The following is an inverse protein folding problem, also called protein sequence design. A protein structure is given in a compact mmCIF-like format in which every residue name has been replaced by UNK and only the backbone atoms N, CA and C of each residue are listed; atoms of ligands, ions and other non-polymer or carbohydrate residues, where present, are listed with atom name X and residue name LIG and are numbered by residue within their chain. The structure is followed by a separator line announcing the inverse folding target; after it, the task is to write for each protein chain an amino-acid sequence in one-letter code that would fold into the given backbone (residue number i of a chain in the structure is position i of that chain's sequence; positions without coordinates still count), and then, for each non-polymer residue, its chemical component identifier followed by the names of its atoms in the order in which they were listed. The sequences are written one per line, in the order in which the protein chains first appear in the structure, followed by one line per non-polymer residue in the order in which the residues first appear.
data_IF_484656752747
#
_entry.id   IF_484656752747
#
_cell.length_a   1.000
_cell.length_b   1.000
_cell.length_c   1.000
_cell.angle_alpha   90.00
_cell.angle_beta   90.00
_cell.angle_gamma   90.00
#
_symmetry.space_group_name_H-M   'P 1'
#
loop_
_entity.id
_entity.type
_entity.pdbx_description
1 polymer ?
#
# COMPACT_ATOMS: atom_id res chain seq x y z
N UNK A 1 -38.54 -22.85 -14.98
CA UNK A 1 -38.26 -21.45 -15.45
C UNK A 1 -36.77 -21.58 -15.68
N UNK A 2 -36.52 -21.37 -16.78
CA UNK A 2 -34.91 -21.54 -17.29
C UNK A 2 -33.70 -20.56 -16.15
N UNK A 3 -33.09 -21.22 -15.72
CA UNK A 3 -31.77 -20.92 -15.21
C UNK A 3 -31.00 -19.85 -16.15
N UNK A 4 -31.02 -18.81 -16.24
CA UNK A 4 -29.93 -18.19 -17.55
C UNK A 4 -28.80 -18.38 -16.68
N UNK A 5 -28.13 -18.91 -17.80
CA UNK A 5 -26.75 -19.31 -17.35
C UNK A 5 -25.99 -17.66 -17.58
N UNK A 6 -25.92 -16.91 -16.72
CA UNK A 6 -25.11 -15.92 -16.96
C UNK A 6 -23.82 -15.94 -17.36
N UNK A 7 -24.00 -15.18 -19.07
CA UNK A 7 -22.05 -16.27 -19.31
C UNK A 7 -21.74 -15.02 -18.72
N UNK A 8 -20.70 -15.18 -17.93
CA UNK A 8 -19.59 -14.43 -16.82
C UNK A 8 -18.54 -14.76 -17.91
N UNK A 9 -18.69 -13.25 -17.71
CA UNK A 9 -17.41 -11.88 -18.44
C UNK A 9 -16.23 -12.79 -17.68
N UNK A 10 -15.50 -13.33 -18.73
CA UNK A 10 -13.97 -13.86 -17.64
C UNK A 10 -13.22 -12.78 -18.48
N UNK A 11 -12.07 -12.51 -17.90
CA UNK A 11 -11.20 -11.40 -18.00
C UNK A 11 -9.97 -12.14 -19.27
N UNK A 12 -9.90 -11.38 -20.76
CA UNK A 12 -9.08 -12.41 -21.86
C UNK A 12 -7.29 -12.11 -21.36
N UNK A 13 -7.39 -13.19 -20.27
CA UNK A 13 -5.41 -13.45 -19.82
C UNK A 13 -4.42 -13.35 -21.00
N UNK A 14 -5.25 -13.80 -22.38
CA UNK A 14 -4.10 -14.31 -23.83
C UNK A 14 -4.30 -12.97 -24.08
N UNK A 15 -4.86 -12.09 -24.30
CA UNK A 15 -5.04 -10.95 -25.11
C UNK A 15 -3.82 -9.93 -23.91
N UNK A 16 -4.15 -9.86 -22.97
CA UNK A 16 -3.52 -9.30 -22.40
C UNK A 16 -1.46 -9.54 -21.83
N UNK A 17 -1.72 -10.95 -22.06
CA UNK A 17 -0.30 -11.34 -22.08
C UNK A 17 0.48 -10.82 -23.10
N UNK A 18 -0.29 -11.34 -24.70
CA UNK A 18 -0.38 -10.38 -25.70
C UNK A 18 0.59 -9.17 -25.97
N UNK A 19 -0.55 -8.44 -25.34
CA UNK A 19 -0.21 -6.99 -25.45
C UNK A 19 0.74 -6.59 -24.70
N UNK A 20 0.90 -7.37 -23.34
CA UNK A 20 2.44 -6.83 -22.81
C UNK A 20 3.62 -7.35 -23.01
N UNK A 21 3.45 -8.99 -23.66
CA UNK A 21 4.44 -9.16 -24.46
C UNK A 21 5.10 -7.95 -25.56
N UNK A 22 4.36 -7.84 -26.35
CA UNK A 22 4.40 -6.44 -27.66
C UNK A 22 4.93 -5.36 -26.83
N UNK A 23 4.69 -5.05 -25.35
CA UNK A 23 5.44 -3.71 -24.94
C UNK A 23 6.73 -4.01 -24.61
N UNK A 24 6.72 -5.01 -23.69
CA UNK A 24 8.53 -5.57 -23.33
C UNK A 24 9.16 -6.30 -24.73
N UNK A 25 8.70 -6.67 -25.74
CA UNK A 25 9.27 -7.64 -26.72
C UNK A 25 10.67 -6.29 -27.82
N UNK A 26 11.61 -6.57 -27.04
CA UNK A 26 13.37 -6.16 -27.65
C UNK A 26 13.53 -4.65 -27.03
N UNK A 27 12.49 -4.26 -25.95
CA UNK A 27 12.62 -2.94 -25.64
C UNK A 27 13.79 -3.39 -24.43
N UNK A 28 14.76 -2.42 -24.15
CA UNK A 28 15.49 -1.90 -22.72
C UNK A 28 14.38 -1.14 -21.59
N UNK A 29 14.80 -2.21 -20.62
CA UNK A 29 13.92 -1.34 -19.49
C UNK A 29 14.98 -0.59 -18.15
N UNK A 30 14.22 0.32 -17.57
CA UNK A 30 14.81 0.73 -16.40
C UNK A 30 13.97 0.47 -15.53
N UNK A 31 14.45 -0.21 -14.45
CA UNK A 31 13.02 -0.58 -13.37
C UNK A 31 13.81 0.39 -11.91
N UNK A 32 13.14 0.97 -11.56
CA UNK A 32 13.69 2.20 -10.49
C UNK A 32 12.79 1.99 -9.06
N UNK A 33 13.27 1.22 -8.22
CA UNK A 33 12.75 0.86 -6.83
C UNK A 33 13.75 1.05 -5.65
N UNK A 34 13.29 1.28 -4.63
CA UNK A 34 13.87 1.38 -3.37
C UNK A 34 14.47 -0.17 -2.75
N UNK A 35 13.71 -1.11 -3.10
CA UNK A 35 14.20 -2.43 -2.43
C UNK A 35 14.34 -3.21 -3.89
N UNK A 36 15.62 -4.00 -4.15
CA UNK A 36 15.76 -4.55 -5.47
C UNK A 36 15.60 -6.29 -5.14
N UNK A 37 15.33 -6.72 -4.24
CA UNK A 37 14.61 -8.03 -4.37
C UNK A 37 12.64 -7.69 -4.41
N UNK A 38 12.12 -6.40 -4.28
CA UNK A 38 10.85 -6.91 -4.41
C UNK A 38 10.38 -6.45 -6.09
N UNK A 39 11.64 -5.95 -7.20
CA UNK A 39 11.10 -6.32 -8.03
C UNK A 39 11.27 -7.46 -9.15
N UNK A 40 11.80 -8.43 -8.14
CA UNK A 40 12.35 -9.67 -9.11
C UNK A 40 11.11 -10.39 -9.62
N UNK A 41 10.50 -10.44 -9.15
CA UNK A 41 9.34 -11.11 -10.09
C UNK A 41 8.79 -10.28 -11.38
N UNK A 42 8.78 -9.03 -11.37
CA UNK A 42 8.42 -8.28 -12.37
C UNK A 42 9.20 -8.05 -13.52
N UNK A 43 10.85 -8.22 -13.00
CA UNK A 43 12.06 -8.19 -14.24
C UNK A 43 11.97 -9.73 -14.65
N UNK A 44 11.44 -10.79 -13.95
CA UNK A 44 11.41 -11.67 -14.50
C UNK A 44 10.36 -11.85 -15.47
N UNK A 45 8.95 -11.61 -15.24
CA UNK A 45 8.21 -11.26 -16.13
C UNK A 45 8.08 -10.82 -17.44
N UNK A 46 9.06 -9.35 -16.89
CA UNK A 46 9.33 -8.85 -18.45
C UNK A 46 10.55 -9.54 -19.20
N UNK A 47 11.12 -10.11 -18.86
CA UNK A 47 12.05 -10.66 -19.54
C UNK A 47 11.60 -12.51 -20.33
N UNK A 48 10.70 -12.98 -19.49
CA UNK A 48 9.96 -13.97 -20.24
C UNK A 48 8.88 -13.46 -21.11
N UNK A 49 8.84 -12.08 -21.21
CA UNK A 49 7.54 -11.20 -22.22
C UNK A 49 8.76 -10.65 -23.55
N UNK A 50 10.10 -11.06 -23.31
CA UNK A 50 11.21 -10.25 -24.59
C UNK A 50 11.76 -9.03 -23.94
N UNK A 51 11.18 -8.48 -23.21
CA UNK A 51 12.38 -7.44 -22.88
C UNK A 51 14.18 -8.09 -23.36
N UNK A 52 14.74 -7.20 -24.12
CA UNK A 52 16.22 -7.55 -24.31
C UNK A 52 17.37 -7.27 -23.09
N UNK A 53 16.82 -6.46 -22.51
CA UNK A 53 17.79 -6.28 -20.99
C UNK A 53 17.12 -4.95 -19.76
N UNK A 54 17.09 -5.25 -18.63
CA UNK A 54 17.12 -4.63 -17.46
C UNK A 54 17.92 -3.83 -17.07
N UNK A 55 17.98 -3.13 -16.86
CA UNK A 55 18.55 -1.74 -15.53
C UNK A 55 17.77 -1.89 -14.48
N UNK A 56 18.52 -2.45 -13.37
CA UNK A 56 17.41 -2.19 -11.70
C UNK A 56 18.15 -0.99 -10.90
N UNK A 57 17.68 0.15 -10.44
CA UNK A 57 18.13 0.79 -9.79
C UNK A 57 17.23 0.63 -8.21
N UNK A 58 17.89 0.78 -7.43
CA UNK A 58 17.90 0.09 -6.21
C UNK A 58 18.87 1.08 -5.17
N UNK A 59 17.76 1.32 -3.89
CA UNK A 59 18.84 1.37 -2.77
C UNK A 59 18.95 0.65 -1.53
N UNK A 60 18.40 -0.34 -1.95
CA UNK A 60 19.04 -1.52 -0.96
C UNK A 60 18.20 -3.28 -1.41
N UNK A 61 19.48 -4.33 -1.41
CA UNK A 61 18.84 -5.31 -1.73
C UNK A 61 17.84 -5.97 -1.02
N UNK A 62 17.37 -5.51 -0.19
CA UNK A 62 16.50 -6.16 0.65
C UNK A 62 16.09 -7.58 0.57
N UNK A 63 15.03 -8.14 1.03
CA UNK A 63 15.13 -9.77 1.11
C UNK A 63 14.73 -10.39 0.53
N UNK A 64 15.02 -11.62 -0.16
CA UNK A 64 14.60 -12.44 -1.22
C UNK A 64 15.89 -13.04 -2.44
N UNK A 65 15.47 -13.50 -3.62
CA UNK A 65 16.39 -13.51 -4.81
C UNK A 65 16.47 -12.23 -5.12
N UNK A 66 17.85 -11.65 -5.77
CA UNK A 66 17.71 -10.84 -6.49
C UNK A 66 17.53 -11.12 -7.51
N UNK A 67 17.25 -10.48 -8.90
CA UNK A 67 16.97 -10.64 -10.37
C UNK A 67 18.52 -11.04 -11.10
N UNK A 68 18.86 -12.49 -11.76
CA UNK A 68 19.09 -13.42 -12.30
C UNK A 68 19.85 -13.13 -13.27
N UNK A 69 19.08 -12.31 -13.79
CA UNK A 69 18.87 -12.59 -15.61
C UNK A 69 18.95 -11.26 -16.34
N UNK A 70 19.50 -11.18 -17.59
CA UNK A 70 20.21 -10.12 -18.60
C UNK A 70 19.70 -8.82 -17.45
N UNK A 71 20.31 -8.21 -16.28
CA UNK A 71 20.05 -7.61 -15.22
C UNK A 71 20.88 -6.66 -14.70
N UNK A 72 21.27 -5.15 -15.23
CA UNK A 72 22.21 -4.34 -14.93
C UNK A 72 21.78 -3.85 -13.10
N UNK A 73 22.38 -4.36 -12.16
CA UNK A 73 22.20 -3.31 -10.98
C UNK A 73 23.05 -2.58 -10.69
N UNK A 74 22.49 -1.81 -10.34
CA UNK A 74 22.94 -0.09 -9.90
C UNK A 74 22.44 0.53 -8.30
N UNK A 75 23.38 1.11 -7.32
CA UNK A 75 22.20 1.61 -6.30
C UNK A 75 22.65 3.05 -6.22
N UNK A 76 21.31 3.70 -5.68
CA UNK A 76 21.65 5.01 -5.26
C UNK A 76 22.46 5.27 -4.30
N UNK A 77 22.77 6.28 -4.18
CA UNK A 77 23.46 6.91 -3.03
C UNK A 77 22.66 7.94 -1.90
N UNK A 78 22.93 8.07 -0.54
CA UNK A 78 22.21 9.01 0.75
C UNK A 78 20.68 8.13 0.48
N UNK A 79 20.14 7.77 0.44
CA UNK A 79 18.73 6.88 -0.02
C UNK A 79 18.24 6.12 1.44
N UNK A 80 19.09 5.65 2.06
CA UNK A 80 19.02 4.72 3.21
C UNK A 80 19.53 5.18 4.47
N UNK A 81 18.95 4.58 5.32
CA UNK A 81 18.78 5.53 7.16
C UNK A 81 18.49 6.49 7.46
N UNK A 82 17.04 6.77 6.83
CA UNK A 82 16.22 7.74 7.09
C UNK A 82 15.26 7.32 8.56
N UNK A 83 14.57 7.77 9.10
CA UNK A 83 14.39 7.89 10.67
C UNK A 83 12.72 7.50 10.05
N UNK A 84 12.14 7.82 8.92
CA UNK A 84 10.93 7.98 8.55
C UNK A 84 10.95 6.83 7.16
N UNK A 85 10.07 5.81 7.19
CA UNK A 85 9.74 4.96 5.76
C UNK A 85 9.78 6.19 4.42
N UNK A 86 9.07 6.92 4.45
CA UNK A 86 8.11 8.01 3.79
C UNK A 86 9.29 8.72 3.39
N UNK A 87 10.64 9.12 4.36
CA UNK A 87 11.92 9.94 3.85
C UNK A 87 12.53 9.19 3.25
N UNK A 88 12.68 7.95 2.79
CA UNK A 88 13.36 7.23 2.42
C UNK A 88 13.00 6.97 0.87
N UNK A 89 11.64 6.96 0.93
CA UNK A 89 10.89 6.79 -0.39
C UNK A 89 11.50 8.11 -1.47
N UNK A 90 10.70 9.13 -0.53
CA UNK A 90 10.75 10.53 -1.20
C UNK A 90 12.66 10.65 -1.81
N UNK A 91 13.34 10.17 -0.70
CA UNK A 91 14.72 10.72 -1.28
C UNK A 91 15.16 9.68 -2.02
N UNK A 92 14.63 8.40 -2.31
CA UNK A 92 14.80 7.54 -3.68
C UNK A 92 14.11 8.00 -4.82
N UNK A 93 13.13 8.63 -4.57
CA UNK A 93 12.36 9.28 -5.74
C UNK A 93 13.06 10.68 -6.17
N UNK A 94 13.90 11.40 -5.42
CA UNK A 94 14.49 12.16 -6.00
C UNK A 94 15.81 12.09 -6.02
N UNK A 95 16.31 10.84 -5.95
CA UNK A 95 17.90 10.75 -6.37
C UNK A 95 17.98 9.84 -8.14
N UNK A 96 16.46 9.36 -8.08
CA UNK A 96 16.01 8.63 -9.70
C UNK A 96 16.03 9.68 -10.50
N UNK A 97 15.03 10.60 -9.78
CA UNK A 97 14.09 11.60 -11.02
C UNK A 97 15.49 13.01 -11.18
N UNK A 98 16.41 13.26 -10.21
CA UNK A 98 17.55 13.77 -10.56
C UNK A 98 18.81 13.27 -10.34
N UNK A 99 18.95 12.36 -11.15
CA UNK A 99 20.51 11.32 -11.00
C UNK A 99 21.94 12.46 -10.70
N UNK A 100 22.35 12.06 -10.07
CA UNK A 100 23.81 12.19 -9.27
C UNK A 100 24.71 11.85 -10.89
N UNK A 101 25.68 12.81 -11.33
CA UNK A 101 26.78 12.40 -12.32
C UNK A 101 26.74 11.35 -12.42
N UNK A 102 27.35 10.49 -11.34
CA UNK A 102 27.92 9.08 -11.47
C UNK A 102 26.30 8.25 -11.74
N UNK A 103 25.41 8.36 -11.17
CA UNK A 103 24.12 7.26 -12.01
C UNK A 103 23.57 7.63 -13.35
N UNK A 104 23.50 9.08 -13.76
CA UNK A 104 23.55 8.97 -14.77
C UNK A 104 24.47 8.60 -16.20
N UNK A 105 25.58 8.81 -15.75
CA UNK A 105 26.69 7.84 -16.65
C UNK A 105 26.68 6.54 -16.65
N UNK A 106 25.91 5.77 -15.77
CA UNK A 106 25.96 4.43 -15.28
C UNK A 106 24.47 3.76 -15.94
N UNK A 107 23.72 4.95 -16.01
CA UNK A 107 21.98 4.89 -17.04
C UNK A 107 22.47 4.99 -18.45
N UNK A 108 23.44 5.91 -18.48
CA UNK A 108 24.05 6.49 -20.17
C UNK A 108 24.81 5.36 -21.08
N UNK A 109 25.75 4.60 -20.05
CA UNK A 109 26.94 3.57 -20.50
C UNK A 109 25.42 2.43 -21.08
N UNK A 110 24.40 1.98 -20.35
CA UNK A 110 23.57 0.57 -20.27
C UNK A 110 22.55 1.06 -21.45
N UNK A 111 22.53 2.30 -22.08
CA UNK A 111 21.09 2.88 -23.08
C UNK A 111 22.18 4.13 -23.68
N UNK A 112 22.88 4.30 -24.57
CA UNK A 112 23.77 5.62 -24.96
C UNK A 112 22.89 5.58 -25.85
N UNK A 113 22.06 4.80 -26.82
CA UNK A 113 21.07 5.52 -27.71
C UNK A 113 19.75 6.91 -26.95
N UNK A 114 19.33 6.43 -25.78
CA UNK A 114 18.71 6.89 -25.15
C UNK A 114 17.31 6.59 -25.69
N UNK A 115 17.04 5.11 -25.69
CA UNK A 115 15.66 4.37 -26.22
C UNK A 115 15.04 3.55 -25.16
N UNK A 116 15.43 3.41 -24.33
CA UNK A 116 15.08 2.77 -22.81
C UNK A 116 14.15 3.26 -22.71
N UNK A 117 13.08 2.43 -22.08
CA UNK A 117 11.53 2.97 -21.12
C UNK A 117 12.03 2.96 -19.61
N UNK A 118 11.44 3.40 -18.91
CA UNK A 118 11.77 3.44 -17.48
C UNK A 118 10.16 3.05 -16.34
N UNK A 119 10.76 2.26 -15.26
CA UNK A 119 9.47 2.47 -14.17
C UNK A 119 10.01 2.93 -12.95
N UNK A 120 8.91 3.99 -12.92
CA UNK A 120 9.19 4.80 -11.39
C UNK A 120 8.31 3.70 -10.07
N UNK A 121 8.79 4.15 -9.05
CA UNK A 121 7.72 3.61 -7.82
C UNK A 121 6.22 4.27 -7.43
N UNK A 122 5.19 3.76 -6.71
CA UNK A 122 3.69 4.27 -7.13
C UNK A 122 3.96 5.82 -6.86
N UNK A 123 4.55 6.51 -5.83
CA UNK A 123 4.54 7.77 -5.63
C UNK A 123 4.83 8.87 -6.59
N UNK A 124 5.76 8.40 -7.48
CA UNK A 124 6.13 9.16 -8.34
C UNK A 124 5.35 9.94 -9.64
N UNK A 125 6.35 10.92 -9.67
CA UNK A 125 5.50 11.86 -10.83
C UNK A 125 6.04 12.27 -11.89
N UNK A 126 7.62 11.76 -11.82
CA UNK A 126 8.68 11.85 -12.80
C UNK A 126 8.26 11.12 -14.45
N UNK A 127 7.97 11.69 -15.51
CA UNK A 127 7.70 11.79 -16.53
C UNK A 127 8.92 11.15 -17.42
N UNK A 128 9.80 11.11 -17.05
CA UNK A 128 11.14 10.85 -17.63
C UNK A 128 12.54 10.47 -16.10
N UNK A 129 13.31 9.37 -16.64
CA UNK A 129 14.37 9.49 -15.36
C UNK A 129 15.39 9.29 -16.23
N UNK A 130 16.40 10.10 -16.05
CA UNK A 130 17.91 10.48 -16.90
C UNK A 130 17.55 10.60 -18.75
N UNK A 131 16.18 11.18 -19.06
CA UNK A 131 15.68 11.76 -20.26
C UNK A 131 14.98 10.45 -20.96
N UNK A 132 14.85 9.13 -19.96
CA UNK A 132 14.31 7.82 -20.54
C UNK A 132 12.86 8.28 -20.04
N UNK A 133 11.63 7.90 -20.76
CA UNK A 133 10.55 7.42 -20.45
C UNK A 133 9.50 7.10 -19.64
N UNK A 134 9.31 7.50 -18.46
CA UNK A 134 8.57 6.72 -17.61
C UNK A 134 7.35 6.20 -18.06
N UNK A 135 6.96 5.02 -18.45
CA UNK A 135 5.93 4.28 -18.92
C UNK A 135 4.98 4.29 -17.90
N UNK A 136 3.39 4.26 -18.53
CA UNK A 136 2.50 4.30 -17.48
C UNK A 136 3.10 5.67 -16.12
N UNK A 137 3.64 6.51 -16.81
CA UNK A 137 3.85 7.68 -15.62
C UNK A 137 2.58 8.14 -15.32
N UNK A 138 1.94 8.15 -13.51
CA UNK A 138 1.33 8.99 -12.54
C UNK A 138 1.67 10.50 -13.17
N UNK A 139 -0.07 11.15 -13.16
CA UNK A 139 0.24 12.54 -13.62
C UNK A 139 0.04 13.42 -12.47
N UNK A 140 0.60 14.37 -12.59
CA UNK A 140 0.32 15.78 -11.05
C UNK A 140 -0.59 15.69 -10.94
N UNK A 141 -1.97 15.95 -11.62
CA UNK A 141 -3.22 15.87 -11.11
C UNK A 141 -3.90 14.87 -10.36
N UNK A 142 -3.34 13.98 -10.82
CA UNK A 142 -3.57 12.67 -9.85
C UNK A 142 -3.19 12.23 -8.39
N UNK A 143 -1.60 12.82 -8.24
CA UNK A 143 -0.86 12.78 -7.42
C UNK A 143 -1.12 13.86 -6.45
N UNK A 144 -1.83 15.15 -6.56
CA UNK A 144 -2.58 16.06 -6.20
C UNK A 144 -4.20 15.34 -5.03
N UNK A 145 -4.64 14.32 -5.69
CA UNK A 145 -6.12 13.96 -5.02
C UNK A 145 -5.31 12.91 -3.31
N UNK A 146 -4.32 12.75 -3.67
CA UNK A 146 -3.39 12.24 -2.60
C UNK A 146 -3.54 13.34 -1.38
N UNK A 147 -3.87 14.18 -1.13
CA UNK A 147 -3.55 15.53 -0.38
C UNK A 147 -5.25 14.71 0.90
N UNK A 148 -4.88 15.26 1.92
CA UNK A 148 -5.15 14.74 2.91
C UNK A 148 -6.50 15.74 3.63
N UNK A 149 -6.07 17.17 3.30
CA UNK A 149 -6.53 18.20 3.45
C UNK A 149 -8.27 18.38 2.35
N UNK A 150 -8.07 17.38 1.25
CA UNK A 150 -9.06 17.95 0.31
C UNK A 150 -10.23 16.54 0.59
N UNK A 151 -10.26 15.47 1.47
CA UNK A 151 -10.57 14.03 1.63
C UNK A 151 -12.24 14.11 1.48
N UNK A 152 -12.38 15.32 2.87
CA UNK A 152 -13.99 15.54 2.98
C UNK A 152 -14.78 15.99 1.68
N UNK A 153 -14.15 16.85 0.71
CA UNK A 153 -14.38 17.19 -0.60
C UNK A 153 -15.03 16.22 -1.32
N UNK A 154 -13.81 15.24 -1.73
CA UNK A 154 -13.80 13.88 -2.27
C UNK A 154 -15.20 13.16 -2.02
N UNK A 155 -15.74 12.98 -0.10
CA UNK A 155 -16.26 12.27 0.01
C UNK A 155 -17.94 12.46 -0.49
N UNK A 156 -17.33 14.30 -0.17
CA UNK A 156 -18.85 14.90 -0.02
C UNK A 156 -19.59 14.41 -1.83
N UNK A 157 -18.25 14.67 -2.89
CA UNK A 157 -18.44 14.77 -4.69
C UNK A 157 -19.26 13.54 -4.61
N UNK A 158 -18.45 12.42 -4.38
CA UNK A 158 -18.55 10.87 -4.34
C UNK A 158 -20.41 10.70 -3.85
N UNK A 159 -20.74 11.26 -2.49
CA UNK A 159 -22.17 11.17 -1.99
C UNK A 159 -21.89 10.21 -1.33
N UNK A 160 -20.69 10.02 -0.48
CA UNK A 160 -20.43 8.74 0.59
C UNK A 160 -20.54 9.35 1.72
N UNK A 161 -21.05 8.65 3.01
CA UNK A 161 -20.99 8.68 4.08
C UNK A 161 -19.63 8.95 4.62
N UNK A 162 -19.40 9.79 5.28
CA UNK A 162 -17.83 9.65 6.24
C UNK A 162 -18.10 10.27 7.48
N UNK A 163 -17.05 10.55 7.85
CA UNK A 163 -17.35 10.67 9.87
C UNK A 163 -16.44 12.42 9.60
N UNK A 164 -16.96 13.27 10.46
CA UNK A 164 -16.77 14.76 10.74
C UNK A 164 -15.32 14.80 10.46
N UNK A 165 -15.19 15.97 9.76
CA UNK A 165 -13.84 16.31 9.96
C UNK A 165 -13.45 18.10 9.63
N UNK A 166 -12.37 18.80 10.40
CA UNK A 166 -12.29 19.75 10.13
C UNK A 166 -10.76 20.05 10.06
N UNK A 167 -10.39 21.01 9.05
CA UNK A 167 -8.87 21.23 8.15
C UNK A 167 -8.67 22.79 8.54
N UNK A 168 -7.78 23.25 9.63
CA UNK A 168 -7.30 24.01 10.16
C UNK A 168 -6.10 24.36 10.48
N UNK A 169 -5.44 25.41 10.62
CA UNK A 169 -4.23 25.87 11.10
C UNK A 169 -3.39 24.97 12.45
N UNK A 170 -2.31 24.48 12.38
CA UNK A 170 -1.64 24.07 13.43
C UNK A 170 -2.46 25.01 14.57
N UNK A 171 -2.17 25.73 14.91
CA UNK A 171 -2.43 26.99 16.12
C UNK A 171 -3.80 26.93 16.64
N UNK A 172 -4.95 26.51 15.35
CA UNK A 172 -6.39 26.45 15.71
C UNK A 172 -6.46 24.74 16.28
N UNK A 173 -5.67 23.86 15.92
CA UNK A 173 -6.21 21.88 15.51
C UNK A 173 -6.80 21.90 17.47
N UNK A 174 -5.87 23.25 18.64
CA UNK A 174 -6.61 22.32 19.90
C UNK A 174 -7.90 22.73 20.26
N UNK A 175 -8.18 23.81 19.41
CA UNK A 175 -9.96 24.26 19.64
C UNK A 175 -10.95 23.15 18.69
N UNK A 176 -10.28 22.94 17.67
CA UNK A 176 -10.72 22.15 16.87
C UNK A 176 -11.21 20.49 17.52
N UNK A 177 -10.07 20.15 17.86
CA UNK A 177 -10.03 18.93 18.84
C UNK A 177 -11.32 19.11 19.61
N UNK A 178 -11.36 19.58 20.86
CA UNK A 178 -12.13 19.65 22.04
C UNK A 178 -13.43 19.61 21.38
N UNK A 179 -13.52 20.24 20.14
CA UNK A 179 -15.26 20.37 19.42
C UNK A 179 -15.79 18.95 18.86
N UNK A 180 -14.74 18.07 18.64
CA UNK A 180 -14.59 16.90 17.79
C UNK A 180 -14.57 15.55 18.90
N UNK A 181 -14.02 16.20 20.20
CA UNK A 181 -13.53 14.52 20.83
C UNK A 181 -14.42 13.73 21.42
N UNK A 182 -14.38 12.94 21.15
CA UNK A 182 -14.78 11.64 21.62
C UNK A 182 -14.37 11.04 22.74
N UNK A 183 -14.69 10.13 23.81
CA UNK A 183 -14.62 8.99 24.86
C UNK A 183 -12.84 8.98 24.64
N UNK A 184 -12.59 8.22 23.61
CA UNK A 184 -11.15 8.19 22.67
C UNK A 184 -10.27 9.28 22.24
N UNK A 185 -11.07 10.26 22.08
CA UNK A 185 -10.23 11.41 21.40
C UNK A 185 -10.42 11.77 20.13
N UNK A 186 -9.82 12.44 19.68
CA UNK A 186 -9.65 12.80 18.41
C UNK A 186 -8.33 12.12 17.50
N UNK A 187 -8.32 12.09 16.29
CA UNK A 187 -7.33 12.14 15.28
C UNK A 187 -6.95 13.03 14.52
N UNK A 188 -5.44 13.48 14.56
CA UNK A 188 -5.17 14.41 13.20
C UNK A 188 -4.27 13.95 12.37
N UNK A 189 -4.13 14.85 11.28
CA UNK A 189 -3.47 14.18 10.04
C UNK A 189 -2.88 15.74 9.34
N UNK A 190 -1.14 15.45 9.28
CA UNK A 190 -0.80 16.33 8.91
C UNK A 190 -1.54 16.68 7.19
N UNK A 191 -1.00 18.24 6.65
CA UNK A 191 -0.56 18.43 4.98
C UNK A 191 0.68 18.08 4.86
N UNK A 192 0.42 18.04 3.04
CA UNK A 192 1.34 17.52 2.70
C UNK A 192 2.91 19.00 2.26
N UNK A 193 3.21 19.79 3.15
CA UNK A 193 4.09 20.57 3.20
C UNK A 193 5.50 20.34 2.88
N UNK A 194 5.59 19.27 3.86
CA UNK A 194 6.89 18.11 3.52
C UNK A 194 6.72 17.00 2.18
N UNK A 195 5.77 17.19 1.60
CA UNK A 195 5.51 16.05 0.46
C UNK A 195 4.69 14.72 0.61
N UNK A 196 4.25 14.21 0.15
CA UNK A 196 3.40 13.24 0.13
C UNK A 196 3.83 12.41 0.98
N UNK A 197 2.99 11.40 2.30
CA UNK A 197 3.51 10.89 3.49
C UNK A 197 2.15 10.01 3.61
N UNK A 198 2.52 8.58 3.84
CA UNK A 198 1.65 7.50 4.55
C UNK A 198 2.27 6.58 5.46
N UNK A 199 1.71 5.36 5.96
CA UNK A 199 2.35 4.29 6.70
C UNK A 199 2.13 5.20 8.29
N UNK A 200 1.24 5.66 8.31
CA UNK A 200 0.62 6.76 9.86
C UNK A 200 1.57 7.90 10.23
N UNK A 201 2.89 7.69 9.47
CA UNK A 201 4.19 8.80 10.01
C UNK A 201 3.56 10.15 10.48
N UNK A 202 2.91 10.59 9.88
CA UNK A 202 1.45 11.80 10.02
C UNK A 202 0.53 12.46 10.96
N UNK A 203 0.63 10.93 11.19
CA UNK A 203 -0.99 10.71 12.18
C UNK A 203 -0.75 10.53 13.84
N UNK A 204 -1.65 11.40 14.18
CA UNK A 204 -1.43 11.68 15.92
C UNK A 204 -2.71 11.21 15.98
N UNK A 205 -3.01 10.43 17.41
CA UNK A 205 -4.09 10.61 18.35
C UNK A 205 -4.13 10.67 19.75
N UNK A 206 -4.88 11.67 19.83
CA UNK A 206 -5.05 12.46 21.07
C UNK A 206 -6.06 12.55 21.90
N UNK A 207 -5.86 11.94 23.13
CA UNK A 207 -6.90 11.77 24.04
C UNK A 207 -6.51 12.34 25.15
N UNK A 208 -5.40 12.47 25.37
CA UNK A 208 -5.47 13.80 26.82
C UNK A 208 -4.90 15.49 26.54
N UNK A 209 -4.01 15.58 27.72
CA UNK A 209 -3.69 17.23 27.15
C UNK A 209 -1.90 16.80 26.94
N UNK A 210 -1.58 16.12 27.73
CA UNK A 210 -0.17 15.46 26.95
C UNK A 210 -0.23 15.35 25.22
N UNK A 211 -1.02 14.30 25.00
CA UNK A 211 -1.12 13.99 23.76
C UNK A 211 -0.87 15.03 22.73
N UNK A 212 -1.95 16.27 23.26
CA UNK A 212 -2.13 17.15 22.14
C UNK A 212 -1.01 18.11 22.17
N UNK A 213 0.07 18.69 23.60
CA UNK A 213 0.44 18.95 23.61
C UNK A 213 2.06 18.75 22.32
N UNK A 214 2.54 17.09 23.07
CA UNK A 214 3.28 16.73 21.68
C UNK A 214 2.57 16.44 20.07
N UNK A 215 1.49 16.60 19.91
CA UNK A 215 1.03 16.51 18.78
C UNK A 215 1.23 18.27 18.09
N UNK A 216 0.58 18.76 19.15
CA UNK A 216 1.58 20.47 18.48
C UNK A 216 2.71 20.68 18.59
N UNK A 217 3.26 20.07 19.25
CA UNK A 217 4.88 20.56 19.13
C UNK A 217 5.69 19.97 17.90
N UNK A 218 5.43 18.87 17.37
CA UNK A 218 5.25 17.81 16.27
C UNK A 218 4.54 18.63 14.95
N UNK A 219 3.46 18.87 15.05
CA UNK A 219 2.83 19.59 13.75
C UNK A 219 3.38 20.84 13.61
N UNK A 220 3.85 21.51 14.87
CA UNK A 220 4.30 23.12 14.42
C UNK A 220 5.35 23.03 13.71
N UNK A 221 6.33 22.08 13.88
CA UNK A 221 7.71 21.72 12.66
C UNK A 221 7.49 21.07 11.59
N UNK A 222 6.35 20.51 11.50
CA UNK A 222 6.28 19.33 10.09
C UNK A 222 4.83 19.62 9.05
N UNK A 223 3.97 20.50 9.54
CA UNK A 223 2.81 20.76 9.04
C UNK A 223 2.09 22.22 9.39
N UNK A 224 1.57 23.19 7.93
CA UNK A 224 1.16 24.30 8.62
C UNK A 224 -0.63 23.87 8.54
N UNK A 225 -1.07 23.04 8.71
CA UNK A 225 -2.25 22.69 8.64
C UNK A 225 -2.35 21.27 9.11
N UNK A 226 -3.70 20.95 9.89
CA UNK A 226 -4.04 19.50 10.20
C UNK A 226 -5.33 19.48 9.60
N UNK A 227 -5.81 18.06 9.56
CA UNK A 227 -6.96 17.53 9.46
C UNK A 227 -7.52 17.05 10.77
N UNK A 228 -8.37 17.62 11.61
CA UNK A 228 -8.72 16.98 12.77
C UNK A 228 -9.84 16.15 12.81
N UNK A 229 -10.37 14.99 13.22
CA UNK A 229 -11.55 13.99 12.56
C UNK A 229 -11.25 13.14 14.17
N UNK A 230 -12.99 13.03 14.61
CA UNK A 230 -13.23 12.09 15.80
C UNK A 230 -12.15 10.55 15.62
N UNK A 231 -11.29 10.05 16.79
CA UNK A 231 -11.28 8.68 17.38
C UNK A 231 -12.31 7.94 16.29
N UNK A 232 -12.21 6.90 15.16
CA UNK A 232 -13.03 5.76 15.22
C UNK A 232 -12.96 4.64 15.78
N UNK A 233 -13.86 4.14 16.46
CA UNK A 233 -14.02 2.38 17.05
C UNK A 233 -14.19 1.87 15.73
N UNK A 234 -13.38 0.53 16.01
CA UNK A 234 -13.55 -0.48 15.13
C UNK A 234 -12.55 -0.99 14.00
N UNK A 235 -13.08 -2.06 12.75
CA UNK A 235 -11.88 -2.65 12.44
C UNK A 235 -10.95 -1.27 11.17
N UNK A 236 -10.24 -1.12 11.52
CA UNK A 236 -8.87 -0.56 10.53
C UNK A 236 -9.17 -1.58 9.40
N UNK A 237 -9.57 -1.00 7.71
CA UNK A 237 -9.78 -1.47 6.85
C UNK A 237 -9.67 -0.90 5.25
N UNK A 238 -9.20 -1.26 4.03
CA UNK A 238 -9.36 -0.25 2.81
C UNK A 238 -10.01 -1.67 1.57
N UNK A 239 -10.81 -0.51 1.03
CA UNK A 239 -11.39 -1.30 -0.10
C UNK A 239 -10.92 -0.65 -1.27
N UNK A 240 -10.74 -1.42 -2.49
CA UNK A 240 -9.53 -0.74 -3.54
C UNK A 240 -10.32 -0.96 -4.85
N UNK A 241 -10.14 -0.13 -5.76
CA UNK A 241 -10.71 0.08 -6.92
C UNK A 241 -9.22 0.01 -8.20
N UNK A 242 -9.62 -0.39 -9.42
CA UNK A 242 -9.18 -0.03 -10.73
C UNK A 242 -10.03 1.14 -11.39
N UNK A 243 -9.34 1.84 -12.07
CA UNK A 243 -10.36 2.45 -13.23
C UNK A 243 -9.60 2.45 -14.26
N UNK A 244 -10.92 2.26 -14.93
CA UNK A 244 -10.62 1.58 -16.36
C UNK A 244 -11.24 3.01 -17.64
N UNK A 245 -11.07 2.64 -18.72
CA UNK A 245 -12.09 3.45 -19.72
C UNK A 245 -13.08 3.88 -19.74
N UNK A 246 -13.80 2.17 -19.20
CA UNK A 246 -15.46 2.11 -19.48
C UNK A 246 -15.65 2.13 -18.30
N UNK A 247 -15.08 2.34 -16.89
CA UNK A 247 -16.08 2.13 -15.95
C UNK A 247 -14.54 1.90 -14.51
N UNK A 248 -14.94 1.40 -13.60
CA UNK A 248 -14.71 0.74 -12.08
C UNK A 248 -14.20 -0.30 -11.57
N UNK A 249 -13.62 -0.82 -11.58
CA UNK A 249 -13.51 -2.60 -10.98
C UNK A 249 -13.86 -2.09 -9.78
N UNK A 250 -14.07 -2.67 -8.63
CA UNK A 250 -14.20 -2.44 -7.34
C UNK A 250 -14.17 -4.04 -7.11
N UNK A 251 -12.63 -4.06 -5.68
CA UNK A 251 -12.45 -5.47 -5.35
C UNK A 251 -12.80 -5.47 -4.22
N UNK A 252 -12.50 -6.65 -3.70
CA UNK A 252 -12.64 -7.14 -1.77
C UNK A 252 -12.27 -6.36 -1.12
N UNK A 253 -13.15 -6.23 0.03
CA UNK A 253 -12.20 -5.50 1.11
C UNK A 253 -11.19 -5.90 2.03
N UNK A 254 -10.27 -5.31 2.68
CA UNK A 254 -9.59 -6.47 3.28
C UNK A 254 -8.89 -5.76 4.74
N UNK A 255 -8.73 -6.30 5.81
CA UNK A 255 -8.75 -5.28 6.92
C UNK A 255 -6.50 -4.63 6.79
N UNK A 256 -6.75 -3.76 6.97
CA UNK A 256 -5.44 -3.11 7.46
C UNK A 256 -5.05 -3.79 8.77
N UNK A 257 -3.78 -4.16 8.96
CA UNK A 257 -3.32 -4.16 10.49
C UNK A 257 -2.53 -3.05 10.79
N UNK A 258 -3.14 -2.21 11.70
CA UNK A 258 -3.18 -1.21 12.18
C UNK A 258 -3.59 -1.29 13.67
N UNK A 259 -2.35 -1.44 14.39
CA UNK A 259 -2.13 -1.86 15.52
C UNK A 259 -2.40 -0.74 16.69
N UNK A 260 -2.62 -0.60 17.69
CA UNK A 260 -2.47 0.49 18.81
C UNK A 260 -1.26 0.17 19.93
N UNK A 261 -0.42 1.45 20.47
CA UNK A 261 0.20 0.61 21.27
C UNK A 261 -0.65 1.06 22.70
N UNK A 262 -0.12 0.40 23.83
CA UNK A 262 -0.46 0.16 24.67
C UNK A 262 0.52 0.74 25.78
N UNK A 263 1.78 1.04 25.16
CA UNK A 263 2.57 1.76 26.51
C UNK A 263 2.26 3.24 25.97
N UNK A 264 1.77 3.89 25.38
CA UNK A 264 1.33 5.18 24.82
C UNK A 264 0.48 5.34 23.82
N UNK A 265 -0.19 6.26 23.96
CA UNK A 265 -1.03 6.88 22.65
C UNK A 265 -0.45 6.81 21.29
N UNK A 266 -0.97 6.05 20.60
CA UNK A 266 -0.40 5.72 19.17
C UNK A 266 -0.71 4.63 18.63
N UNK A 267 -0.40 4.55 16.99
CA UNK A 267 -0.49 3.46 15.85
C UNK A 267 0.87 2.95 15.26
N UNK A 268 0.69 1.73 14.85
CA UNK A 268 1.42 0.72 14.47
C UNK A 268 0.64 0.52 12.99
N UNK A 269 1.31 0.97 11.85
CA UNK A 269 0.80 0.18 10.59
C UNK A 269 1.45 -0.82 10.36
N UNK A 270 1.15 -2.42 10.66
CA UNK A 270 1.80 -3.11 10.43
C UNK A 270 1.72 -4.37 9.16
N UNK A 271 0.99 -3.47 8.04
CA UNK A 271 0.49 -5.02 6.96
C UNK A 271 -0.68 -4.54 6.39
N UNK A 272 -1.45 -5.75 5.65
CA UNK A 272 -2.52 -5.86 5.31
C UNK A 272 -2.99 -7.72 5.08
N UNK A 273 -3.89 -7.87 5.40
CA UNK A 273 -4.54 -9.36 4.80
C UNK A 273 -6.29 -9.19 4.79
N UNK A 274 -6.41 -10.32 3.76
CA UNK A 274 -7.69 -10.13 2.99
C UNK A 274 -8.72 -11.85 3.64
N UNK A 275 -7.99 -12.19 4.76
CA UNK A 275 -8.60 -13.12 5.69
C UNK A 275 -9.99 -12.53 6.15
N UNK A 276 -9.90 -11.46 6.78
CA UNK A 276 -11.40 -10.65 7.51
C UNK A 276 -12.38 -10.97 6.12
N UNK A 277 -13.87 -10.91 6.61
CA UNK A 277 -15.14 -10.52 5.57
C UNK A 277 -15.51 -9.67 6.62
N UNK A 278 -16.13 -8.33 6.01
CA UNK A 278 -17.09 -7.35 6.97
C UNK A 278 -18.53 -8.42 6.88
N UNK A 279 -19.87 -8.24 7.23
CA UNK A 279 -21.22 -8.25 7.20
C UNK A 279 -21.41 -7.79 5.47
N UNK A 280 -22.27 -8.52 5.31
CA UNK A 280 -22.75 -8.57 3.56
C UNK A 280 -23.19 -7.35 3.40
N UNK A 281 -24.25 -6.09 4.41
CA UNK A 281 -24.89 -5.25 3.93
C UNK A 281 -23.13 -4.02 3.74
N UNK A 282 -22.14 -4.47 4.69
CA UNK A 282 -20.98 -2.92 5.35
C UNK A 282 -20.19 -3.82 3.95
N UNK A 283 -19.68 -5.16 3.32
CA UNK A 283 -19.42 -4.97 2.31
C UNK A 283 -19.85 -5.03 1.28
N UNK A 284 -20.72 -4.89 1.07
CA UNK A 284 -21.66 -3.93 -0.17
C UNK A 284 -21.67 -2.68 0.13
N UNK A 285 -21.71 -1.94 0.80
CA UNK A 285 -22.01 -0.42 1.45
C UNK A 285 -20.42 0.06 0.98
N UNK A 286 -19.05 -0.66 1.70
CA UNK A 286 -17.78 -0.58 1.00
C UNK A 286 -17.72 -0.63 -0.32
N UNK A 287 -17.97 -1.64 -1.15
CA UNK A 287 -17.96 -1.59 -2.63
C UNK A 287 -18.36 -0.43 -3.58
N UNK A 288 -19.89 -0.05 -2.58
CA UNK A 288 -20.47 0.89 -3.42
C UNK A 288 -19.64 2.31 -3.14
N UNK A 289 -19.18 2.89 -2.01
CA UNK A 289 -18.16 4.18 -1.79
C UNK A 289 -16.89 3.66 -2.22
N UNK A 290 -16.59 2.58 -2.39
CA UNK A 290 -15.28 2.55 -3.97
C UNK A 290 -15.93 2.93 -4.86
N UNK A 291 -16.65 2.34 -5.43
CA UNK A 291 -16.85 2.75 -7.02
C UNK A 291 -17.78 4.57 -7.00
N UNK A 292 -18.08 4.76 -6.51
CA UNK A 292 -18.25 6.17 -5.96
C UNK A 292 -17.14 7.28 -6.22
N UNK A 293 -16.38 6.61 -5.61
CA UNK A 293 -14.95 7.49 -5.43
C UNK A 293 -14.23 7.20 -7.23
N UNK A 294 -14.15 6.14 -7.34
CA UNK A 294 -13.56 5.57 -8.30
C UNK A 294 -14.17 6.86 -9.69
N UNK A 295 -15.49 6.87 -9.58
CA UNK A 295 -16.29 7.53 -10.76
C UNK A 295 -15.54 9.28 -10.53
N UNK A 296 -15.86 9.46 -9.75
CA UNK A 296 -15.44 11.15 -8.80
C UNK A 296 -13.97 11.22 -9.72
N UNK A 297 -13.01 10.26 -9.34
CA UNK A 297 -11.08 10.69 -10.06
C UNK A 297 -11.77 10.32 -11.57
N UNK A 298 -12.28 9.30 -11.90
CA UNK A 298 -12.32 9.64 -13.17
C UNK A 298 -12.88 10.53 -14.37
N UNK A 299 -14.24 11.05 -14.11
CA UNK A 299 -14.99 12.04 -14.06
C UNK A 299 -14.38 13.52 -13.81
N UNK A 300 -13.31 13.70 -12.61
CA UNK A 300 -13.02 15.30 -12.27
C UNK A 300 -11.00 15.30 -13.02
N UNK A 301 -10.69 14.13 -13.64
CA UNK A 301 -8.85 14.31 -13.32
C UNK A 301 -8.69 13.63 -14.46
N UNK A 302 -10.02 12.01 -15.20
CA UNK A 302 -9.94 11.56 -16.33
C UNK A 302 -8.52 10.23 -15.30
N UNK A 303 -8.42 10.17 -14.01
CA UNK A 303 -8.30 8.78 -13.65
C UNK A 303 -7.69 7.96 -14.35
N UNK A 304 -6.60 6.70 -14.15
CA UNK A 304 -6.78 5.18 -14.95
C UNK A 304 -5.69 5.09 -13.84
N UNK A 305 -6.36 3.50 -13.47
CA UNK A 305 -5.33 2.63 -12.58
C UNK A 305 -5.90 2.35 -11.46
N UNK A 306 -5.10 1.83 -10.73
CA UNK A 306 -5.59 1.56 -9.08
C UNK A 306 -5.70 2.66 -8.24
N UNK A 307 -6.40 2.57 -7.62
CA UNK A 307 -6.66 3.36 -6.30
C UNK A 307 -7.30 2.86 -4.67
N UNK A 308 -7.17 3.38 -4.21
CA UNK A 308 -7.44 2.52 -2.39
C UNK A 308 -8.12 3.50 -1.38
N UNK A 309 -9.57 3.47 -0.82
CA UNK A 309 -10.21 3.79 0.08
C UNK A 309 -9.86 3.62 1.65
N UNK A 310 -9.13 4.06 2.12
CA UNK A 310 -9.11 3.10 3.81
C UNK A 310 -9.48 4.06 4.62
N UNK A 311 -10.51 3.24 5.44
CA UNK A 311 -10.88 3.54 6.68
C UNK A 311 -11.36 2.93 7.62
N UNK A 312 -12.72 2.92 8.49
CA UNK A 312 -12.38 2.13 9.70
C UNK A 312 -14.09 1.57 9.88
N UNK A 313 -14.24 0.18 10.02
CA UNK A 313 -15.73 -0.40 9.83
C UNK A 313 -15.83 -0.29 11.07
N UNK A 314 -17.18 0.91 11.69
CA UNK A 314 -17.29 1.30 12.54
C UNK A 314 -18.63 0.61 12.94
N UNK A 315 -19.40 0.33 14.28
CA UNK A 315 -20.69 0.11 14.85
C UNK A 315 -22.17 1.01 13.56
N UNK A 316 -21.62 1.99 13.36
CA UNK A 316 -22.29 2.89 12.18
C UNK A 316 -21.96 2.27 10.56
N UNK A 317 -21.26 1.33 10.74
CA UNK A 317 -20.73 1.01 8.68
C UNK A 317 -19.10 1.83 8.47
N UNK A 318 -18.95 1.48 7.49
CA UNK A 318 -17.43 2.26 6.83
C UNK A 318 -17.97 3.52 6.57
N UNK A 319 -16.41 3.73 7.18
CA UNK A 319 -16.47 5.67 7.31
C UNK A 319 -14.54 5.72 6.82
N UNK A 320 -14.90 6.23 5.25
CA UNK A 320 -13.08 6.70 5.03
C UNK A 320 -12.53 7.57 5.68
N UNK A 321 -11.44 7.36 5.34
CA UNK A 321 -10.09 8.58 6.02
C UNK A 321 -9.45 8.87 5.26
N UNK A 322 -8.91 8.31 4.15
CA UNK A 322 -7.96 8.58 3.26
C UNK A 322 -8.16 7.86 1.91
N UNK A 323 -7.83 8.68 0.91
CA UNK A 323 -7.43 7.92 -0.13
C UNK A 323 -6.29 7.63 -0.91
N UNK A 324 -6.03 6.96 -1.53
CA UNK A 324 -4.77 6.57 -2.11
C UNK A 324 -4.72 6.14 -3.45
N UNK A 325 -4.67 7.15 -4.72
CA UNK A 325 -4.63 7.74 -5.99
C UNK A 325 -3.26 6.80 -6.73
N UNK A 326 -3.53 5.79 -6.29
CA UNK A 326 -1.83 4.67 -6.33
C UNK A 326 -1.91 3.04 -6.75
N UNK A 327 -1.49 2.34 -6.89
CA UNK A 327 -1.48 0.58 -6.02
C UNK A 327 -0.82 0.97 -4.94
N UNK A 328 -1.16 0.30 -4.02
CA UNK A 328 -1.17 -0.19 -2.95
C UNK A 328 -0.77 -1.57 -2.13
N UNK A 329 -0.36 -1.88 -0.80
CA UNK A 329 -0.39 -2.96 -0.75
C UNK A 329 -1.48 -4.42 -0.92
N UNK A 330 -2.68 -3.84 -0.48
CA UNK A 330 -3.85 -4.36 -1.37
C UNK A 330 -4.26 -5.15 -2.85
N UNK A 331 -3.71 -3.64 -3.46
CA UNK A 331 -3.59 -4.43 -4.71
C UNK A 331 -2.80 -5.79 -4.97
N UNK A 332 -1.50 -5.32 -4.51
CA UNK A 332 -0.21 -6.57 -4.29
C UNK A 332 -1.15 -7.97 -3.77
N UNK A 333 -1.62 -7.49 -2.39
CA UNK A 333 -2.58 -8.77 -1.99
C UNK A 333 -3.26 -9.33 -3.27
N UNK A 334 -4.21 -8.77 -3.95
CA UNK A 334 -5.34 -9.32 -5.02
C UNK A 334 -4.60 -9.82 -5.85
N UNK A 335 -3.76 -9.04 -6.63
CA UNK A 335 -2.71 -9.37 -8.18
C UNK A 335 -2.27 -10.63 -7.66
N UNK A 336 -1.80 -11.09 -6.47
CA UNK A 336 -0.96 -12.62 -5.81
C UNK A 336 -2.26 -13.11 -5.72
N UNK A 337 -3.32 -13.30 -5.64
CA UNK A 337 -4.25 -14.44 -5.05
C UNK A 337 -4.82 -14.28 -6.85
N UNK A 338 -4.65 -13.46 -7.72
CA UNK A 338 -5.57 -13.61 -9.28
C UNK A 338 -4.52 -14.08 -9.91
N UNK A 339 -2.97 -14.01 -9.53
CA UNK A 339 -2.58 -14.30 -10.37
C UNK A 339 -2.33 -13.38 -11.83
N UNK A 340 -2.48 -12.19 -11.20
CA UNK A 340 -2.51 -11.04 -12.66
C UNK A 340 -1.38 -10.12 -12.25
N UNK A 341 -0.92 -9.71 -13.45
CA UNK A 341 0.15 -8.98 -13.64
C UNK A 341 -0.37 -7.33 -13.16
N UNK A 342 -1.22 -6.79 -11.97
CA UNK A 342 -1.86 -5.87 -12.28
C UNK A 342 -0.78 -4.44 -12.02
N UNK A 343 0.88 -4.52 -11.86
CA UNK A 343 0.93 -3.60 -11.85
C UNK A 343 1.37 -3.06 -13.69
N UNK A 344 1.60 -4.34 -14.26
CA UNK A 344 1.67 -3.96 -15.66
C UNK A 344 0.81 -3.51 -16.20
N UNK A 345 -0.20 -3.92 -16.18
CA UNK A 345 -1.39 -3.98 -16.54
C UNK A 345 -1.81 -2.30 -16.25
N UNK A 346 -1.80 -1.75 -14.95
CA UNK A 346 -1.87 -0.72 -14.57
C UNK A 346 -1.43 0.52 -15.20
N UNK A 347 0.10 0.25 -15.53
CA UNK A 347 0.94 0.67 -16.59
C UNK A 347 0.55 1.11 -17.95
N UNK A 348 0.48 -0.39 -18.42
CA UNK A 348 -0.19 -0.51 -19.93
C UNK A 348 -1.67 0.35 -20.06
N UNK A 349 -2.62 0.32 -18.97
CA UNK A 349 -3.17 0.95 -19.05
C UNK A 349 -3.41 2.76 -19.11
N UNK A 350 -2.58 3.03 -18.45
CA UNK A 350 -2.55 4.62 -17.86
C UNK A 350 -1.49 5.08 -19.44
N UNK A 351 -1.00 4.03 -19.96
CA UNK A 351 -0.45 4.47 -21.31
C UNK A 351 -0.94 4.56 -22.63
N UNK A 352 -2.06 3.96 -22.36
CA UNK A 352 -3.21 3.05 -23.38
C UNK A 352 -2.61 2.41 -24.23
N UNK A 353 -1.57 1.75 -24.08
CA UNK A 353 -1.54 0.39 -24.81
C UNK A 353 -2.14 -1.01 -24.28
N UNK A 354 -3.19 -0.65 -23.58
CA UNK A 354 -3.89 -2.01 -23.08
C UNK A 354 -5.73 -1.41 -22.49
N UNK A 355 -6.62 -1.95 -23.04
CA UNK A 355 -8.11 -1.65 -22.61
C UNK A 355 -8.45 -2.99 -21.99
N UNK A 356 -9.13 -2.75 -20.42
CA UNK A 356 -9.54 -3.37 -19.54
C UNK A 356 -10.74 -3.09 -19.46
N UNK A 357 -11.97 -4.14 -19.96
CA UNK A 357 -13.70 -3.76 -19.46
C UNK A 357 -13.49 -4.46 -17.57
N UNK A 358 -14.13 -3.32 -17.05
CA UNK A 358 -14.27 -2.74 -15.77
C UNK A 358 -14.70 -4.03 -15.06
N UNK A 359 -15.64 -4.77 -15.74
CA UNK A 359 -16.70 -5.84 -15.02
C UNK A 359 -16.11 -7.03 -15.34
N UNK A 360 -15.14 -7.21 -16.16
CA UNK A 360 -14.03 -8.58 -16.24
C UNK A 360 -13.32 -8.57 -15.19
N UNK A 361 -12.39 -7.41 -15.07
CA UNK A 361 -11.68 -7.17 -14.01
C UNK A 361 -11.88 -7.66 -12.62
N UNK A 362 -13.27 -6.77 -12.32
CA UNK A 362 -13.95 -6.79 -11.20
C UNK A 362 -13.85 -8.36 -10.99
N UNK A 363 -14.69 -8.99 -11.52
CA UNK A 363 -15.11 -10.34 -11.81
C UNK A 363 -14.10 -11.64 -11.42
N UNK A 364 -13.18 -11.23 -11.89
CA UNK A 364 -11.64 -11.84 -11.60
C UNK A 364 -10.97 -11.90 -10.30
N UNK A 365 -10.98 -10.69 -9.99
CA UNK A 365 -10.81 -9.81 -8.53
C UNK A 365 -11.35 -10.88 -7.91
N UNK A 366 -12.60 -10.77 -7.45
CA UNK A 366 -13.92 -11.00 -6.21
C UNK A 366 -13.58 -12.64 -6.66
N UNK A 367 -14.05 -13.28 -7.62
CA UNK A 367 -14.07 -14.62 -7.19
C UNK A 367 -12.59 -15.30 -6.96
N UNK A 368 -11.36 -14.82 -7.78
CA UNK A 368 -10.05 -15.17 -6.54
C UNK A 368 -9.95 -14.55 -5.26
N UNK A 369 -10.13 -13.47 -5.03
CA UNK A 369 -10.60 -12.89 -3.48
C UNK A 369 -11.37 -13.84 -2.61
N UNK A 370 -12.21 -14.41 -3.36
CA UNK A 370 -13.02 -15.09 -2.03
C UNK A 370 -12.89 -16.39 -2.25
N UNK A 371 -12.01 -17.01 -3.32
CA UNK A 371 -11.18 -18.63 -3.05
C UNK A 371 -9.90 -18.27 -2.37
N UNK A 372 -9.09 -17.77 -2.51
CA UNK A 372 -8.07 -17.69 -1.87
C UNK A 372 -7.46 -16.27 -1.06
N UNK A 373 -7.10 -16.78 -0.03
CA UNK A 373 -6.42 -15.78 1.11
C UNK A 373 -4.88 -14.93 1.16
N UNK A 374 -4.82 -14.23 1.54
CA UNK A 374 -2.92 -13.90 1.44
C UNK A 374 -3.55 -12.72 2.47
N UNK A 375 -1.85 -11.92 2.94
CA UNK A 375 -1.52 -11.48 3.66
C UNK A 375 -0.50 -11.22 4.67
N UNK A 376 -0.21 -10.51 5.62
CA UNK A 376 0.86 -10.55 6.25
C UNK A 376 1.33 -9.27 6.88
N UNK A 377 2.45 -9.46 8.03
CA UNK A 377 3.19 -8.10 8.93
C UNK A 377 4.12 -8.10 7.75
N UNK A 378 4.36 -6.62 7.73
CA UNK A 378 5.48 -5.92 7.14
C UNK A 378 6.05 -4.54 8.40
N UNK A 379 6.41 -5.03 8.95
CA UNK A 379 6.74 -3.94 9.82
C UNK A 379 8.28 -3.72 10.23
N UNK A 380 8.24 -2.20 9.69
CA UNK A 380 9.85 -1.64 10.03
C UNK A 380 10.39 -1.05 10.85
N UNK A 381 11.82 -1.36 11.07
CA UNK A 381 12.22 -1.45 12.54
C UNK A 381 13.55 -0.27 11.98
N UNK A 382 14.01 0.57 12.76
CA UNK A 382 14.86 1.02 12.64
C UNK A 382 16.20 0.86 12.84
N UNK A 383 16.33 -0.16 13.68
CA UNK A 383 17.36 -1.06 13.55
C UNK A 383 17.71 -2.24 12.95
N UNK A 384 19.08 -2.14 12.20
CA UNK A 384 19.01 -3.60 11.28
C UNK A 384 19.09 -4.51 12.12
N UNK A 385 18.45 -5.59 11.66
CA UNK A 385 18.28 -7.35 12.28
C UNK A 385 19.36 -8.05 11.41
N UNK A 386 19.80 -9.37 12.07
CA UNK A 386 20.11 -10.49 11.12
C UNK A 386 19.26 -10.75 11.18
N UNK A 387 19.30 -11.50 9.51
CA UNK A 387 18.48 -12.28 8.97
C UNK A 387 17.87 -13.62 9.87
N UNK A 388 16.52 -13.65 9.98
CA UNK A 388 16.12 -15.22 10.66
C UNK A 388 14.87 -15.53 10.17
N UNK A 389 14.56 -16.95 10.13
CA UNK A 389 13.38 -17.12 9.89
C UNK A 389 12.86 -18.59 10.71
N UNK A 390 11.90 -18.35 11.33
CA UNK A 390 10.86 -19.80 12.20
C UNK A 390 9.55 -19.89 11.78
N UNK A 391 9.28 -20.92 11.58
CA UNK A 391 7.75 -21.45 11.54
C UNK A 391 7.40 -21.59 12.94
N UNK A 392 6.15 -20.82 13.14
CA UNK A 392 5.10 -20.08 14.31
C UNK A 392 3.47 -20.96 13.96
N UNK A 393 3.26 -21.49 15.14
CA UNK A 393 1.62 -21.77 15.34
C UNK A 393 1.29 -20.44 15.83
N UNK A 394 -0.38 -20.50 16.44
CA UNK A 394 -0.78 -19.81 17.40
C UNK A 394 -1.66 -20.56 18.31
N UNK A 395 -1.39 -20.50 19.78
CA UNK A 395 -1.61 -21.06 20.57
C UNK A 395 -2.61 -19.87 21.60
N UNK A 396 -3.43 -20.08 23.10
CA UNK A 396 -3.81 -19.43 23.60
C UNK A 396 -2.86 -18.50 24.06
N UNK A 397 -1.75 -18.90 24.37
CA UNK A 397 -0.65 -17.91 25.09
C UNK A 397 0.01 -17.39 24.32
N UNK A 398 -0.53 -17.47 22.65
CA UNK A 398 0.16 -16.52 22.12
C UNK A 398 0.96 -17.42 20.82
N UNK A 399 1.97 -16.81 19.85
CA UNK A 399 2.41 -17.36 18.98
C UNK A 399 3.77 -18.57 19.64
N UNK A 400 3.72 -19.58 19.14
CA UNK A 400 5.13 -20.41 19.50
C UNK A 400 5.65 -20.78 18.92
N UNK A 401 7.13 -21.52 18.69
CA UNK A 401 7.96 -21.94 17.85
C UNK A 401 7.03 -23.38 17.15
N UNK A 402 7.02 -23.70 16.00
CA UNK A 402 6.08 -24.92 15.22
C UNK A 402 7.26 -25.78 13.79
N UNK A 403 7.05 -27.23 14.02
CA UNK A 403 7.31 -27.70 13.03
C UNK A 403 6.61 -27.50 11.69
N UNK A 404 7.75 -27.27 10.73
CA UNK A 404 6.97 -27.24 9.22
C UNK A 404 5.46 -27.91 8.48
N UNK A 405 4.83 -29.15 9.36
CA UNK A 405 3.74 -29.91 8.82
C UNK A 405 2.44 -28.87 9.74
N UNK A 406 2.79 -27.91 11.02
CA UNK A 406 2.12 -27.34 12.36
C UNK A 406 1.88 -26.01 11.89
N UNK A 407 3.01 -25.19 11.11
CA UNK A 407 3.10 -23.45 10.51
C UNK A 407 1.53 -23.51 9.99
N UNK A 408 1.88 -22.29 10.99
CA UNK A 408 0.69 -21.50 10.41
C UNK A 408 0.71 -19.70 10.13
N UNK A 409 2.03 -19.50 10.11
CA UNK A 409 3.03 -18.25 9.57
C UNK A 409 4.38 -18.81 9.75
N UNK A 410 5.27 -17.66 8.89
CA UNK A 410 6.65 -17.77 9.01
C UNK A 410 6.99 -16.26 9.17
N UNK A 411 7.35 -16.41 10.44
CA UNK A 411 8.02 -15.14 11.00
C UNK A 411 9.78 -15.13 10.40
N UNK A 412 9.81 -13.64 10.40
CA UNK A 412 11.18 -13.81 9.41
C UNK A 412 11.72 -12.30 9.71
N UNK A 413 12.74 -11.78 9.86
CA UNK A 413 13.82 -10.19 9.79
C UNK A 413 14.26 -10.17 9.19
N UNK A 414 14.75 -9.21 8.34
CA UNK A 414 15.27 -8.68 7.17
C UNK A 414 16.18 -7.20 7.65
N UNK A 415 16.85 -6.76 6.33
CA UNK A 415 17.34 -5.59 6.11
C UNK A 415 16.11 -4.80 4.68
N UNK A 416 15.92 -3.59 5.69
CA UNK A 416 15.39 -2.65 4.60
C UNK A 416 15.73 -1.42 4.73
N UNK A 417 15.59 -0.36 3.56
CA UNK A 417 16.08 0.84 3.95
C UNK A 417 16.21 1.67 5.30
N UNK A 418 15.06 1.56 6.08
CA UNK A 418 15.33 2.07 7.27
C UNK A 418 16.20 1.49 8.54
N UNK A 419 16.59 0.53 7.98
CA UNK A 419 17.36 -0.66 9.45
C UNK A 419 17.38 -2.09 9.43
N UNK A 420 15.59 -2.23 9.43
CA UNK A 420 15.12 -3.35 9.36
C UNK A 420 14.00 -3.94 8.95
N UNK A 421 13.24 -4.89 9.09
CA UNK A 421 11.65 -5.31 9.02
C UNK A 421 11.51 -6.60 9.80
N UNK A 422 10.53 -6.80 10.23
CA UNK A 422 9.75 -7.93 10.78
C UNK A 422 8.61 -8.32 9.72
N UNK A 423 9.08 -9.63 9.07
CA UNK A 423 7.95 -9.96 8.26
C UNK A 423 7.15 -11.45 9.30
N UNK A 424 5.52 -11.21 8.88
CA UNK A 424 4.87 -12.86 9.18
C UNK A 424 4.46 -12.38 8.04
N UNK A 425 4.42 -14.12 7.24
CA UNK A 425 3.86 -14.48 6.10
C UNK A 425 3.25 -15.58 6.73
N UNK A 426 1.41 -14.75 6.52
CA UNK A 426 0.54 -16.30 6.87
C UNK A 426 0.29 -17.14 6.30
N UNK A 427 0.08 -18.57 6.36
CA UNK A 427 -0.34 -20.03 5.59
C UNK A 427 -1.61 -19.56 5.12
N UNK A 428 -2.17 -19.19 4.39
CA UNK A 428 -3.50 -18.70 3.61
C UNK A 428 -4.39 -19.78 4.32
N UNK A 429 -4.28 -21.19 4.04
CA UNK A 429 -5.42 -22.91 4.60
C UNK A 429 -5.40 -22.41 5.79
N UNK A 430 -4.61 -21.88 6.81
CA UNK A 430 -4.57 -22.10 7.97
C UNK A 430 -5.21 -21.07 9.21
N UNK A 431 -5.00 -20.06 7.73
CA UNK A 431 -5.98 -18.86 8.74
C UNK A 431 -7.23 -18.76 8.72
N UNK A 432 -8.28 -18.21 10.06
CA UNK A 432 -9.40 -18.20 10.31
C UNK A 432 -9.70 -17.19 8.87
N UNK A 433 -10.85 -17.60 8.63
CA UNK A 433 -11.68 -17.01 7.09
C UNK A 433 -12.52 -16.43 7.96
N UNK A 434 -12.67 -15.00 7.52
CA UNK A 434 -14.19 -14.24 7.82
C UNK A 434 -13.70 -13.74 9.55
N UNK A 435 -12.64 -14.12 10.09
CA UNK A 435 -12.21 -12.85 10.86
C UNK A 435 -10.98 -12.07 10.53
N UNK A 436 -10.53 -11.47 11.46
CA UNK A 436 -9.65 -10.34 12.08
C UNK A 436 -8.25 -11.24 12.62
N UNK A 437 -7.62 -11.13 11.48
CA UNK A 437 -5.90 -11.31 11.66
C UNK A 437 -4.64 -10.62 12.43
N UNK A 438 -5.38 -9.41 13.07
CA UNK A 438 -4.82 -8.37 13.66
C UNK A 438 -4.25 -9.10 15.12
N UNK A 439 -5.24 -10.00 15.62
CA UNK A 439 -4.90 -10.60 16.98
C UNK A 439 -3.67 -11.30 16.91
N UNK A 440 -3.25 -12.59 16.02
CA UNK A 440 -2.38 -12.68 15.31
C UNK A 440 -1.14 -12.17 14.96
N UNK A 441 -1.28 -11.22 14.50
CA UNK A 441 -0.16 -10.08 14.21
C UNK A 441 0.36 -9.66 15.38
N UNK A 442 -0.50 -8.94 16.31
CA UNK A 442 0.20 -8.86 17.39
C UNK A 442 0.73 -10.32 18.70
N UNK A 443 0.02 -11.27 18.52
CA UNK A 443 1.04 -12.34 19.01
C UNK A 443 2.66 -12.78 18.38
N UNK A 444 2.50 -12.87 17.14
CA UNK A 444 3.63 -12.89 16.16
C UNK A 444 4.56 -11.81 16.71
N UNK A 445 4.23 -10.41 16.62
CA UNK A 445 5.18 -8.92 16.81
C UNK A 445 5.62 -9.18 18.34
N UNK A 446 4.82 -9.70 19.49
CA UNK A 446 4.90 -9.90 20.56
C UNK A 446 6.00 -10.96 20.99
N UNK A 447 6.05 -12.49 19.61
CA UNK A 447 7.38 -13.49 19.84
C UNK A 447 8.35 -12.80 19.45
N UNK A 448 8.19 -12.28 18.16
CA UNK A 448 9.48 -11.25 18.05
C UNK A 448 10.10 -10.46 18.70
N UNK A 449 9.35 -9.83 19.58
CA UNK A 449 10.20 -8.62 21.02
C UNK A 449 10.87 -9.43 21.75
N UNK A 450 9.78 -10.84 22.22
CA UNK A 450 10.28 -11.67 23.30
C UNK A 450 11.82 -12.66 23.27
N UNK A 451 11.81 -13.06 21.66
CA UNK A 451 12.86 -14.05 21.19
C UNK A 451 14.11 -13.44 20.53
N UNK A 452 13.56 -12.17 19.67
CA UNK A 452 15.09 -11.70 19.49
C UNK A 452 15.25 -10.59 20.10
N UNK A 453 14.61 -9.79 20.89
CA UNK A 453 14.63 -9.20 21.81
C UNK A 453 14.72 -7.66 20.66
N UNK A 454 14.08 -7.74 19.52
CA UNK A 454 13.60 -6.67 19.07
C UNK A 454 12.73 -5.39 19.89
N UNK A 455 13.29 -4.54 19.36
CA UNK A 455 12.68 -3.02 19.94
C UNK A 455 10.92 -2.92 18.82
N UNK A 456 10.24 -3.59 19.61
CA UNK A 456 9.02 -3.51 18.72
C UNK A 456 8.16 -3.41 20.45
N UNK A 457 7.56 -2.11 20.18
CA UNK A 457 6.18 -1.60 21.31
C UNK A 457 5.62 -2.55 21.49
N UNK A 458 5.07 -3.02 23.38
CA UNK A 458 3.61 -3.28 23.51
C UNK A 458 2.55 -2.40 22.18
N UNK A 459 1.48 -3.81 21.94
CA UNK A 459 0.85 -3.85 20.95
C UNK A 459 -0.66 -4.49 21.19
N UNK A 460 -1.47 -3.97 20.88
CA UNK A 460 -2.98 -4.78 20.84
C UNK A 460 -3.63 -4.15 19.41
N UNK A 461 -4.71 -5.23 19.17
CA UNK A 461 -5.39 -5.29 18.18
C UNK A 461 -6.32 -3.94 18.23
N UNK A 462 -7.27 -3.85 17.36
CA UNK A 462 -8.63 -3.06 17.52
C UNK A 462 -9.60 -3.76 17.57
N UNK A 463 -11.05 -3.70 18.66
CA UNK A 463 -11.96 -4.56 18.88
C UNK A 463 -12.56 -4.70 17.36
N UNK A 464 -13.07 -5.73 17.47
CA UNK A 464 -13.93 -6.42 16.61
C UNK A 464 -15.38 -5.73 16.72
N UNK A 465 -16.22 -4.60 16.45
CA UNK A 465 -17.14 -4.13 16.90
C UNK A 465 -18.98 -4.41 16.39
N UNK A 466 -18.37 -5.27 14.93
CA UNK A 466 -19.45 -5.70 14.25
C UNK A 466 -19.32 -7.41 14.19
#
# INVERSE_FOLDING_TARGET
MDSATIDRATIDRATIDKTLANVYRGQKWIVATDVAAGATSAIRYMIDRGASEVMLVAAVEGVGELPDVPTHYTRTQGTTGMARVMDGVRAFDAAVTRPSRTLRAVIDRFDPENEALAIAGPFSVATEIAGRHVYGAKRPEWAALEDKMIAEELWEAAGINHAPATVVSVADAARAAVEMATLEGTVWVADNREGWHGGGDYVRWVRSVNDMADALDWFGVHADRVRVMPFLEGIPCSIHGFVTRDGVAVLRPLEMLVLRRTDRTGFVYAGAANHWDPPDLDRDAMRNAARAVGNVLRDRVGYLGGYGVDGVLTEDGFLPTELNPRLSTGHGIVAHVADLPLEAMARAVVEGSLDLAAAELEAEFVERGDAVRGGGVRYSIAKVQPDRSVDICFEEGGAVVAEEENREAVLATARSPQGGIVLVNFVADRMPRGRSVAPLAVAALSHARAAWSIPIPPLEAAPEVR
#
